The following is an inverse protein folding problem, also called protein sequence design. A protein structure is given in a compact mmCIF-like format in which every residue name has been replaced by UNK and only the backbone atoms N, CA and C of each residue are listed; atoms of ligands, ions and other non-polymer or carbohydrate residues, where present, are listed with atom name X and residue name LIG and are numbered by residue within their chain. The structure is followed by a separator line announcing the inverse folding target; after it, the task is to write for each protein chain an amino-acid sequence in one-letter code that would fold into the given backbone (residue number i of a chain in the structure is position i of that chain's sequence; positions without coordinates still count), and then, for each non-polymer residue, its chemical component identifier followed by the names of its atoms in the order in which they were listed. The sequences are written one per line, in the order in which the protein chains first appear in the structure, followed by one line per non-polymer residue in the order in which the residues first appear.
data_IF_395647834111
#
_entry.id   IF_395647834111
#
_cell.length_a   1.000
_cell.length_b   1.000
_cell.length_c   1.000
_cell.angle_alpha   90.00
_cell.angle_beta   90.00
_cell.angle_gamma   90.00
#
_symmetry.space_group_name_H-M   'P 1'
#
loop_
_entity.id
_entity.type
_entity.pdbx_description
1 polymer ?
#
# COMPACT_ATOMS: atom_id res chain seq x y z
N UNK A 1 4.68 -18.48 6.29
CA UNK A 1 4.27 -17.34 7.24
C UNK A 1 4.69 -15.98 6.63
N UNK A 2 3.48 -15.19 6.59
CA UNK A 2 3.84 -14.14 6.06
C UNK A 2 5.08 -13.20 6.37
N UNK A 3 5.51 -12.68 5.62
CA UNK A 3 6.34 -11.87 5.83
C UNK A 3 5.85 -10.13 5.76
N UNK A 4 6.72 -9.40 6.69
CA UNK A 4 5.81 -8.29 7.31
C UNK A 4 7.08 -7.19 7.01
N UNK A 5 6.65 -5.93 6.19
CA UNK A 5 6.76 -4.93 5.95
C UNK A 5 6.30 -3.93 6.94
N UNK A 6 7.04 -2.93 7.75
CA UNK A 6 7.01 -1.89 8.45
C UNK A 6 6.35 -0.72 7.38
N UNK A 7 5.23 -0.18 7.34
CA UNK A 7 4.88 1.01 6.80
C UNK A 7 5.70 2.20 8.24
N UNK A 8 6.37 3.50 7.51
CA UNK A 8 7.06 4.22 8.47
C UNK A 8 6.49 5.45 8.27
N UNK A 9 5.52 5.66 6.73
CA UNK A 9 4.50 6.38 7.34
C UNK A 9 3.35 6.71 8.83
N UNK A 10 3.68 5.19 9.35
CA UNK A 10 2.22 5.09 10.42
C UNK A 10 2.83 4.51 12.06
N UNK A 11 4.19 3.50 11.63
CA UNK A 11 4.95 3.25 12.52
C UNK A 11 6.13 4.14 12.28
N UNK A 12 6.70 3.85 13.72
CA UNK A 12 8.09 4.59 14.35
C UNK A 12 8.40 6.41 14.20
N UNK A 13 6.85 6.64 13.83
CA UNK A 13 6.38 8.24 14.42
C UNK A 13 6.74 9.32 15.17
N UNK A 14 7.49 8.29 16.16
CA UNK A 14 7.96 8.72 17.22
C UNK A 14 9.72 9.72 16.74
N UNK A 15 10.12 9.36 15.42
CA UNK A 15 11.15 9.64 15.19
C UNK A 15 11.45 10.09 13.25
N UNK A 16 12.44 11.43 13.29
CA UNK A 16 12.38 11.50 11.75
C UNK A 16 12.18 10.58 10.82
N UNK A 17 11.69 10.62 9.76
CA UNK A 17 11.59 9.84 8.60
C UNK A 17 12.58 9.48 8.14
N UNK A 18 13.57 9.71 7.72
CA UNK A 18 15.36 8.56 7.48
C UNK A 18 15.53 7.82 8.86
N UNK A 19 15.35 7.87 9.83
CA UNK A 19 15.49 7.27 11.13
C UNK A 19 14.96 6.41 11.39
N UNK A 20 13.58 6.57 11.08
CA UNK A 20 12.79 5.06 10.67
C UNK A 20 12.93 3.99 10.36
N UNK A 21 13.66 3.95 9.57
CA UNK A 21 14.70 2.71 9.22
C UNK A 21 15.51 2.34 9.73
N UNK A 22 16.43 2.76 10.67
CA UNK A 22 17.29 2.39 11.63
C UNK A 22 16.26 1.60 12.91
N UNK A 23 15.16 2.18 13.04
CA UNK A 23 14.05 1.88 13.96
C UNK A 23 13.48 0.26 13.88
N UNK A 24 13.39 0.22 12.62
CA UNK A 24 12.20 -0.96 11.58
C UNK A 24 13.39 -2.15 11.91
N UNK A 25 14.52 -1.79 11.13
CA UNK A 25 15.55 -2.31 11.06
C UNK A 25 15.56 -3.23 12.42
N UNK A 26 15.87 -2.06 13.75
CA UNK A 26 15.87 -2.82 15.42
C UNK A 26 15.19 -3.57 15.64
N UNK A 27 14.04 -3.25 15.28
CA UNK A 27 12.99 -3.81 15.35
C UNK A 27 12.81 -5.34 14.96
N UNK A 28 13.60 -5.77 13.91
CA UNK A 28 13.57 -6.81 13.00
C UNK A 28 13.05 -7.06 12.06
N UNK A 29 12.29 -5.81 11.45
CA UNK A 29 11.54 -5.66 10.07
C UNK A 29 12.60 -6.32 9.17
N UNK A 30 12.52 -6.84 7.84
CA UNK A 30 13.23 -6.68 6.91
C UNK A 30 12.81 -5.95 5.45
N UNK A 31 11.60 -5.77 5.80
CA UNK A 31 10.64 -4.90 4.50
C UNK A 31 10.27 -3.91 5.05
N UNK A 32 10.11 -2.94 4.06
CA UNK A 32 9.79 -1.50 4.88
C UNK A 32 8.64 -0.51 3.59
N UNK A 33 7.76 0.07 3.91
CA UNK A 33 6.67 0.76 2.86
C UNK A 33 6.32 2.05 3.64
N UNK A 34 5.86 2.66 2.82
CA UNK A 34 5.02 4.53 3.39
C UNK A 34 4.21 4.90 2.18
N UNK A 35 3.92 6.04 2.00
CA UNK A 35 3.03 6.49 1.38
C UNK A 35 3.84 7.21 0.37
N UNK A 36 4.88 7.97 0.57
CA UNK A 36 5.82 8.58 -0.19
C UNK A 36 7.10 9.27 0.65
N UNK A 37 8.44 8.84 -0.45
CA UNK A 37 9.76 9.38 -0.08
C UNK A 37 9.54 11.21 -0.27
N UNK A 38 8.86 11.40 -1.49
CA UNK A 38 9.23 13.02 -2.26
C UNK A 38 9.76 13.94 -1.73
N UNK A 39 9.49 14.00 -0.16
CA UNK A 39 10.42 15.12 0.25
C UNK A 39 11.82 14.94 0.62
N UNK A 40 12.55 13.61 0.14
CA UNK A 40 13.70 13.39 0.42
C UNK A 40 14.36 12.84 -0.79
N UNK A 41 15.55 13.41 -0.98
CA UNK A 41 16.53 12.56 -2.35
C UNK A 41 16.15 11.29 -2.44
N UNK A 42 16.81 10.66 -3.25
CA UNK A 42 15.95 9.18 -3.50
C UNK A 42 17.28 8.27 -3.27
N UNK A 43 18.62 8.74 -3.76
CA UNK A 43 19.52 8.36 -3.00
C UNK A 43 20.27 8.63 -1.43
N UNK A 44 19.45 9.13 -0.72
CA UNK A 44 19.06 9.53 0.95
C UNK A 44 18.49 8.40 1.41
N UNK A 45 17.67 7.92 1.11
CA UNK A 45 16.16 7.00 0.97
C UNK A 45 17.56 5.62 0.93
N UNK A 46 18.05 5.15 -0.47
CA UNK A 46 18.63 4.08 -0.84
C UNK A 46 19.56 3.79 0.19
N UNK A 47 20.13 4.99 0.70
CA UNK A 47 21.48 4.71 1.72
C UNK A 47 20.88 4.37 2.94
N UNK A 48 19.82 4.64 3.16
CA UNK A 48 18.96 4.42 4.27
C UNK A 48 18.48 2.59 4.32
N UNK A 49 17.69 2.24 3.36
CA UNK A 49 17.95 0.94 3.22
C UNK A 49 18.93 -0.02 2.88
N UNK A 50 20.14 0.56 2.31
CA UNK A 50 21.65 -0.23 2.16
C UNK A 50 21.77 -0.33 3.72
N UNK A 51 21.76 0.55 4.46
CA UNK A 51 22.47 0.85 6.14
C UNK A 51 22.18 -0.57 6.65
N UNK A 52 20.29 -0.41 6.29
CA UNK A 52 19.84 -1.28 6.96
C UNK A 52 19.44 -2.61 6.70
N UNK A 53 19.88 -3.32 5.05
CA UNK A 53 20.14 -4.76 4.80
C UNK A 53 18.40 -4.57 4.56
N UNK A 54 17.33 -3.67 3.96
CA UNK A 54 15.90 -3.48 3.95
C UNK A 54 15.66 -3.56 2.88
N UNK A 55 14.47 -3.99 2.20
CA UNK A 55 13.68 -3.79 1.01
C UNK A 55 12.67 -3.20 0.93
N UNK A 56 12.51 -2.71 -0.16
CA UNK A 56 11.54 -1.29 -0.58
C UNK A 56 10.42 -2.27 -1.00
N UNK A 57 9.46 -2.42 -0.25
CA UNK A 57 8.16 -3.05 -0.51
C UNK A 57 7.43 -2.25 -1.03
N UNK A 58 6.89 -1.10 -0.99
CA UNK A 58 5.90 -0.39 -1.55
C UNK A 58 6.31 0.96 -1.53
N UNK A 59 5.45 1.75 -1.80
CA UNK A 59 5.61 3.37 -1.87
C UNK A 59 3.93 3.54 -3.10
N UNK A 60 3.48 5.37 -2.87
CA UNK A 60 2.53 5.13 -3.69
C UNK A 60 3.10 6.18 -4.64
N UNK A 61 1.99 6.41 -5.83
CA UNK A 61 2.71 7.77 -6.85
C UNK A 61 2.22 9.03 -5.75
N UNK A 62 3.16 10.31 -6.83
CA UNK A 62 2.81 11.71 -5.98
C UNK A 62 1.28 11.57 -5.59
N UNK A 63 0.78 11.80 -4.54
CA UNK A 63 -0.64 11.97 -4.08
C UNK A 63 -1.56 13.48 -4.38
N UNK A 64 -0.62 14.42 -4.83
CA UNK A 64 -0.79 15.80 -5.02
C UNK A 64 -0.61 16.28 -3.67
N UNK A 65 -1.71 17.93 -3.34
CA UNK A 65 -1.42 18.35 -2.15
C UNK A 65 -2.40 17.79 -0.90
N UNK A 66 -1.46 17.14 -0.55
CA UNK A 66 -1.75 16.28 0.86
C UNK A 66 -2.27 16.81 1.76
N UNK A 67 -1.60 17.81 2.19
CA UNK A 67 -1.71 18.86 3.60
C UNK A 67 -2.95 19.74 3.11
N UNK A 68 -3.71 20.11 1.71
CA UNK A 68 -4.52 20.76 1.56
C UNK A 68 -6.06 19.63 1.67
N UNK A 69 -5.20 18.42 1.70
CA UNK A 69 -6.69 17.37 1.72
C UNK A 69 -6.81 16.27 0.70
N UNK A 70 -6.02 16.22 -0.38
CA UNK A 70 -5.92 15.64 -1.30
C UNK A 70 -5.34 14.11 -1.04
N UNK A 71 -5.91 13.14 -1.55
CA UNK A 71 -5.24 11.73 -1.32
C UNK A 71 -5.02 10.76 -2.28
N UNK A 72 -4.70 11.10 -3.34
CA UNK A 72 -4.07 10.77 -4.66
C UNK A 72 -4.73 11.82 -5.22
N UNK A 73 -4.07 11.59 -6.49
CA UNK A 73 -4.71 12.63 -8.30
C UNK A 73 -5.28 11.85 -9.03
N UNK A 74 -5.08 10.30 -8.92
CA UNK A 74 -5.71 9.33 -10.03
C UNK A 74 -6.72 9.84 -10.96
N UNK A 75 -7.95 9.71 -9.65
CA UNK A 75 -9.21 9.99 -10.47
C UNK A 75 -9.67 11.26 -11.02
N UNK A 76 -8.66 12.54 -11.03
CA UNK A 76 -9.23 14.11 -11.18
C UNK A 76 -8.71 14.37 -12.51
N UNK A 77 -10.10 14.60 -13.33
CA UNK A 77 -10.05 14.71 -14.76
C UNK A 77 -9.05 16.06 -15.08
N UNK A 78 -9.33 16.99 -13.82
CA UNK A 78 -8.28 17.96 -14.15
C UNK A 78 -6.32 18.10 -13.88
N UNK A 79 -5.91 16.73 -13.82
CA UNK A 79 -4.63 16.78 -13.18
C UNK A 79 -3.86 15.62 -13.84
N UNK A 80 -4.67 15.17 -14.92
CA UNK A 80 -3.93 14.26 -15.63
C UNK A 80 -2.86 14.40 -15.85
N UNK A 81 -2.10 16.09 -16.18
CA UNK A 81 -0.72 16.01 -17.01
C UNK A 81 -0.03 15.81 -15.63
N UNK A 82 -0.14 16.43 -14.81
CA UNK A 82 0.37 15.97 -12.96
C UNK A 82 0.60 14.48 -12.78
N UNK A 83 -0.72 13.93 -12.80
CA UNK A 83 -0.74 12.51 -12.47
C UNK A 83 0.67 11.77 -13.29
N UNK A 84 0.88 12.05 -14.94
CA UNK A 84 1.79 11.55 -15.60
C UNK A 84 3.03 11.75 -15.55
N UNK A 85 3.76 12.98 -14.90
CA UNK A 85 4.82 13.17 -14.48
C UNK A 85 4.97 12.64 -12.87
N UNK A 86 4.03 12.38 -11.94
CA UNK A 86 4.14 11.73 -11.39
C UNK A 86 4.37 10.46 -11.71
N UNK A 87 4.16 9.45 -12.62
CA UNK A 87 4.44 8.03 -12.37
C UNK A 87 5.93 8.30 -13.27
N UNK A 88 6.64 9.44 -13.66
CA UNK A 88 7.59 9.32 -14.03
C UNK A 88 8.74 9.72 -13.12
N UNK A 89 8.17 10.36 -12.13
CA UNK A 89 8.75 10.95 -10.57
C UNK A 89 9.02 8.99 -10.37
N UNK A 90 7.80 8.52 -9.55
CA UNK A 90 7.45 7.06 -9.50
C UNK A 90 8.68 6.10 -9.58
N UNK A 91 8.58 6.28 -10.88
CA UNK A 91 10.17 5.44 -11.62
C UNK A 91 11.15 5.80 -11.50
N UNK A 92 11.55 6.88 -11.38
CA UNK A 92 12.74 7.35 -10.56
C UNK A 92 12.99 7.02 -9.58
N UNK A 93 12.34 6.99 -8.14
CA UNK A 93 12.30 6.25 -7.47
C UNK A 93 12.63 4.79 -7.15
N UNK A 94 11.34 4.11 -7.64
CA UNK A 94 11.83 2.53 -7.57
C UNK A 94 12.76 2.08 -7.79
N UNK A 95 13.45 3.01 -8.90
CA UNK A 95 15.08 2.66 -9.58
C UNK A 95 15.95 2.64 -8.71
N UNK A 96 15.86 3.49 -8.26
CA UNK A 96 16.76 3.88 -6.99
C UNK A 96 17.05 3.14 -5.60
N UNK A 97 15.77 3.12 -5.14
CA UNK A 97 15.35 2.04 -3.93
C UNK A 97 15.25 0.31 -4.10
N UNK A 98 15.13 0.14 -5.69
CA UNK A 98 15.23 -1.48 -6.04
C UNK A 98 13.83 -1.82 -5.37
N UNK A 99 12.77 -1.04 -5.78
CA UNK A 99 11.48 -1.05 -5.40
C UNK A 99 10.64 -1.93 -6.75
N UNK A 100 10.10 -3.04 -6.53
CA UNK A 100 9.50 -3.73 -7.86
C UNK A 100 7.92 -3.40 -7.69
N UNK A 101 7.25 -2.56 -6.80
CA UNK A 101 5.94 -2.37 -7.39
C UNK A 101 5.35 -0.70 -6.48
N UNK A 102 4.40 -0.24 -7.76
CA UNK A 102 3.92 1.11 -6.59
C UNK A 102 2.52 1.06 -6.67
N UNK A 103 1.91 2.18 -5.50
CA UNK A 103 0.62 1.80 -5.67
C UNK A 103 -0.05 3.20 -6.25
N UNK A 104 -1.38 3.41 -7.20
CA UNK A 104 -1.78 4.61 -7.28
C UNK A 104 -3.33 4.60 -6.91
N UNK A 105 -3.20 5.40 -5.16
CA UNK A 105 -4.11 6.11 -5.12
C UNK A 105 -4.89 7.16 -5.66
N UNK A 106 -6.32 6.32 -5.95
CA UNK A 106 -7.42 6.84 -6.42
C UNK A 106 -7.73 8.38 -6.37
N UNK A 107 -7.76 8.87 -5.21
CA UNK A 107 -7.92 10.01 -4.97
C UNK A 107 -9.54 10.19 -4.43
N UNK A 108 -10.03 11.40 -3.61
CA UNK A 108 -11.30 11.62 -3.77
C UNK A 108 -12.42 12.24 -4.45
N UNK A 109 -13.73 11.89 -4.74
CA UNK A 109 -14.28 12.09 -5.74
C UNK A 109 -14.08 13.48 -6.37
N UNK A 110 -13.79 14.34 -7.24
CA UNK A 110 -14.54 15.50 -7.53
C UNK A 110 -15.64 16.08 -7.14
N UNK A 111 -16.21 17.38 -6.55
CA UNK A 111 -17.78 17.73 -6.55
C UNK A 111 -18.08 18.22 -7.93
N UNK A 112 -19.47 17.70 -8.13
CA UNK A 112 -19.99 18.09 -9.59
C UNK A 112 -19.31 17.82 -10.66
N UNK A 113 -18.56 16.81 -10.73
CA UNK A 113 -18.37 15.84 -12.15
C UNK A 113 -19.30 14.76 -12.00
N UNK A 114 -19.73 14.53 -13.13
CA UNK A 114 -20.40 12.95 -13.27
C UNK A 114 -19.76 11.67 -13.07
N UNK A 115 -19.77 10.78 -12.39
CA UNK A 115 -19.52 9.40 -12.20
C UNK A 115 -18.57 8.70 -13.26
N UNK A 116 -19.24 8.78 -14.29
CA UNK A 116 -18.80 8.18 -15.47
C UNK A 116 -17.36 9.33 -15.89
N UNK A 117 -17.31 10.15 -15.88
CA UNK A 117 -15.97 10.99 -16.02
C UNK A 117 -14.83 10.99 -15.07
N UNK A 118 -15.11 10.77 -13.88
CA UNK A 118 -14.40 10.50 -12.50
C UNK A 118 -13.98 9.20 -13.31
N UNK A 119 -14.78 8.28 -13.33
CA UNK A 119 -14.17 6.44 -13.70
C UNK A 119 -13.17 6.68 -14.85
N UNK A 120 -14.26 7.18 -16.08
CA UNK A 120 -13.22 7.50 -17.29
C UNK A 120 -11.50 7.90 -17.04
N UNK A 121 -11.35 8.91 -16.55
CA UNK A 121 -10.10 9.87 -15.83
C UNK A 121 -9.38 8.77 -15.19
N UNK A 122 -9.51 8.06 -13.61
CA UNK A 122 -9.03 6.97 -13.49
C UNK A 122 -8.50 5.91 -14.60
N UNK A 123 -9.31 5.50 -15.15
CA UNK A 123 -8.77 4.25 -16.01
C UNK A 123 -8.05 4.61 -17.36
N UNK A 124 -8.39 6.06 -17.65
CA UNK A 124 -7.16 6.70 -18.60
C UNK A 124 -5.83 6.77 -17.93
N UNK A 125 -6.10 7.58 -17.01
CA UNK A 125 -4.47 7.54 -16.22
C UNK A 125 -4.07 6.09 -15.50
N UNK A 126 -4.40 5.02 -14.97
CA UNK A 126 -3.98 3.63 -14.60
C UNK A 126 -4.21 3.18 -16.16
N UNK A 127 -4.31 2.90 -17.24
CA UNK A 127 -3.18 2.44 -18.18
C UNK A 127 -1.92 3.23 -18.50
N UNK A 128 -2.23 4.53 -19.39
CA UNK A 128 -0.82 5.16 -19.14
C UNK A 128 0.05 4.80 -18.04
N UNK A 129 0.08 5.02 -16.30
CA UNK A 129 0.75 4.35 -15.44
C UNK A 129 1.53 2.83 -15.63
N UNK A 130 -0.01 1.74 -16.09
CA UNK A 130 0.59 0.97 -16.15
C UNK A 130 1.39 0.48 -16.90
N UNK A 131 1.13 1.11 -18.34
CA UNK A 131 2.56 0.55 -19.40
C UNK A 131 3.44 1.19 -19.31
N UNK A 132 3.81 2.54 -18.56
CA UNK A 132 4.89 2.87 -18.39
C UNK A 132 5.80 2.08 -17.32
N UNK A 133 5.05 1.62 -16.21
CA UNK A 133 5.58 0.84 -14.67
C UNK A 133 6.02 -0.79 -15.46
N UNK A 134 5.08 -1.20 -16.58
CA UNK A 134 5.58 -2.41 -17.35
C UNK A 134 6.98 -2.42 -17.80
N UNK A 135 6.99 -1.08 -18.46
CA UNK A 135 8.27 -1.02 -19.36
C UNK A 135 9.67 -1.06 -18.06
N UNK A 136 9.12 -0.47 -17.27
CA UNK A 136 10.00 -0.27 -16.68
C UNK A 136 10.21 -1.70 -15.62
N UNK A 137 9.81 -2.70 -15.39
CA UNK A 137 9.57 -3.52 -14.80
C UNK A 137 9.19 -3.60 -13.65
N UNK A 138 8.46 -2.49 -13.19
CA UNK A 138 7.73 -2.03 -11.95
C UNK A 138 5.87 -2.56 -12.03
N UNK A 139 5.68 -3.09 -11.22
CA UNK A 139 4.11 -3.84 -11.21
C UNK A 139 3.25 -1.98 -10.16
N UNK A 140 2.88 -1.85 -10.97
CA UNK A 140 1.13 -0.99 -10.65
C UNK A 140 -0.08 -1.65 -9.77
N UNK A 141 -0.23 -1.23 -8.73
CA UNK A 141 -0.98 -1.29 -7.88
C UNK A 141 -2.60 0.14 -7.21
N UNK A 142 -3.25 -0.36 -7.07
CA UNK A 142 -4.61 0.39 -6.73
C UNK A 142 -4.93 -0.60 -5.25
N UNK A 143 -5.29 0.70 -4.35
CA UNK A 143 -6.11 0.01 -3.32
C UNK A 143 -7.46 0.92 -3.28
N UNK A 144 -8.11 0.18 -2.43
CA UNK A 144 -9.68 0.25 -2.26
C UNK A 144 -9.56 1.15 -0.89
N UNK A 145 -10.02 1.89 0.00
CA UNK A 145 -10.05 2.66 0.99
C UNK A 145 -11.66 2.93 1.21
N UNK A 146 -11.54 2.77 3.12
CA UNK A 146 -12.90 2.67 3.94
C UNK A 146 -13.60 4.21 3.54
N UNK A 147 -14.72 4.31 3.27
CA UNK A 147 -15.58 5.63 3.92
C UNK A 147 -15.51 6.31 4.76
N UNK A 148 -15.77 5.59 5.64
CA UNK A 148 -15.42 6.07 7.02
C UNK A 148 -14.06 7.11 7.76
N UNK A 149 -13.13 6.47 7.16
CA UNK A 149 -11.80 7.42 7.41
C UNK A 149 -11.37 8.38 6.40
N UNK A 150 -11.74 8.03 5.18
CA UNK A 150 -11.29 8.62 3.67
C UNK A 150 -13.01 9.09 3.12
N UNK A 151 -13.51 9.78 3.56
CA UNK A 151 -15.22 10.28 3.38
C UNK A 151 -15.05 10.84 1.47
N UNK A 152 -16.05 9.88 0.42
CA UNK A 152 -16.01 10.46 -0.57
C UNK A 152 -14.30 10.21 -1.29
N UNK A 153 -13.52 8.77 -0.93
CA UNK A 153 -12.75 8.61 -1.49
C UNK A 153 -12.99 7.46 -2.89
N UNK A 154 -12.83 7.60 -3.75
CA UNK A 154 -13.26 7.40 -4.87
C UNK A 154 -13.30 5.47 -5.15
N UNK A 155 -12.45 5.10 -4.87
CA UNK A 155 -11.45 3.40 -5.21
C UNK A 155 -12.44 2.75 -3.40
N UNK A 156 -13.71 2.33 -3.33
CA UNK A 156 -13.91 1.94 -2.06
C UNK A 156 -14.40 0.61 -1.54
N UNK A 157 -14.56 -0.30 -2.49
CA UNK A 157 -14.56 -1.94 -1.96
C UNK A 157 -13.65 -3.08 -3.48
N UNK A 158 -13.84 -4.02 -2.73
CA UNK A 158 -13.26 -5.35 -3.75
C UNK A 158 -13.39 -5.31 -5.45
N UNK A 159 -14.93 -5.25 -5.32
CA UNK A 159 -15.24 -5.24 -6.34
C UNK A 159 -15.29 -4.19 -7.43
N UNK A 160 -15.79 -3.42 -7.08
CA UNK A 160 -15.16 -1.92 -7.46
C UNK A 160 -13.19 -2.26 -8.04
N UNK A 161 -12.49 -2.22 -7.07
CA UNK A 161 -11.23 -2.14 -7.87
C UNK A 161 -10.97 -3.54 -8.57
N UNK A 162 -11.45 -4.69 -8.59
CA UNK A 162 -10.98 -5.23 -10.07
C UNK A 162 -12.14 -5.25 -10.98
N UNK A 163 -13.06 -4.73 -10.86
CA UNK A 163 -13.76 -4.02 -12.30
C UNK A 163 -13.23 -3.52 -13.08
N UNK A 164 -12.18 -2.31 -12.04
CA UNK A 164 -11.59 -1.20 -12.84
C UNK A 164 -10.20 -1.38 -13.59
N UNK A 165 -9.87 -2.92 -12.74
CA UNK A 165 -8.88 -3.39 -12.99
C UNK A 165 -9.52 -4.40 -14.67
N UNK A 166 -10.04 -4.90 -14.83
CA UNK A 166 -10.31 -5.38 -16.05
C UNK A 166 -10.72 -4.66 -17.22
N UNK A 167 -11.47 -2.99 -16.64
CA UNK A 167 -11.64 -2.45 -17.16
C UNK A 167 -10.35 -1.61 -18.17
N UNK A 168 -9.42 -1.54 -17.22
CA UNK A 168 -8.21 -1.11 -17.67
C UNK A 168 -7.65 -2.01 -18.81
N UNK A 169 -7.55 -3.35 -18.28
CA UNK A 169 -7.39 -4.27 -19.45
C UNK A 169 -5.96 -4.83 -19.14
N UNK A 170 -4.88 -4.04 -18.80
CA UNK A 170 -3.35 -4.13 -18.70
C UNK A 170 -3.51 -5.42 -17.40
N UNK A 171 -1.94 -5.74 -17.95
CA UNK A 171 -1.40 -7.98 -17.18
C UNK A 171 -0.52 -6.52 -16.08
N UNK A 172 -0.16 -5.75 -16.12
CA UNK A 172 0.64 -5.17 -15.01
C UNK A 172 -0.14 -4.05 -14.26
N UNK A 173 -1.25 -4.41 -14.07
CA UNK A 173 -2.10 -3.79 -12.93
C UNK A 173 -2.72 -5.14 -11.86
N UNK A 174 -2.55 -4.52 -10.85
CA UNK A 174 -2.95 -5.44 -9.35
C UNK A 174 -3.98 -4.43 -8.54
N UNK A 175 -4.48 -5.54 -7.53
CA UNK A 175 -5.17 -5.11 -6.30
C UNK A 175 -4.25 -4.66 -5.51
N UNK A 176 -4.29 -3.88 -4.45
CA UNK A 176 -3.24 -3.93 -3.11
C UNK A 176 -4.89 -4.23 -1.99
N UNK A 177 -4.82 -5.49 -1.48
CA UNK A 177 -5.64 -5.50 -0.02
C UNK A 177 -5.37 -5.40 1.11
N UNK A 178 -6.01 -3.87 1.51
CA UNK A 178 -6.08 -3.58 3.31
C UNK A 178 -6.97 -3.98 3.70
N UNK A 179 -6.03 -5.22 4.57
CA UNK A 179 -7.34 -5.76 5.34
C UNK A 179 -8.57 -4.99 6.59
N UNK A 180 -7.77 -3.84 7.00
CA UNK A 180 -8.45 -3.14 7.51
C UNK A 180 -9.12 -2.55 6.74
N UNK A 181 -9.20 -1.55 5.77
CA UNK A 181 -10.52 -1.05 4.76
C UNK A 181 -11.58 -1.93 4.75
N UNK A 182 -10.97 -3.48 3.90
CA UNK A 182 -12.06 -4.48 3.52
C UNK A 182 -12.72 -4.67 4.53
N UNK A 183 -12.24 -5.01 6.11
CA UNK A 183 -13.18 -5.37 7.17
C UNK A 183 -14.24 -4.19 7.27
N UNK A 184 -13.86 -2.90 7.36
CA UNK A 184 -14.77 -1.93 7.48
C UNK A 184 -15.78 -1.87 6.45
N UNK A 185 -15.59 -2.04 5.37
CA UNK A 185 -16.35 -1.69 3.70
C UNK A 185 -17.55 -3.39 3.59
N UNK A 186 -16.78 -4.43 3.82
CA UNK A 186 -17.29 -5.64 3.17
C UNK A 186 -17.13 -6.98 4.14
N UNK A 187 -15.95 -7.11 5.06
CA UNK A 187 -15.69 -8.24 5.85
C UNK A 187 -15.77 -9.10 4.75
N UNK A 188 -16.09 -10.59 5.31
CA UNK A 188 -15.74 -11.72 4.60
C UNK A 188 -14.30 -12.30 4.28
N UNK A 189 -13.10 -11.69 4.89
CA UNK A 189 -11.74 -11.17 4.55
C UNK A 189 -11.12 -12.55 4.09
N UNK A 190 -11.42 -13.91 4.49
CA UNK A 190 -10.71 -14.83 3.91
C UNK A 190 -10.98 -15.44 2.77
N UNK A 191 -12.36 -15.37 2.57
CA UNK A 191 -12.96 -16.03 1.34
C UNK A 191 -12.94 -14.98 -0.09
N UNK A 192 -12.80 -13.80 0.22
CA UNK A 192 -12.22 -12.46 -0.63
C UNK A 192 -11.10 -12.34 -1.33
N UNK A 193 -9.90 -12.68 0.27
CA UNK A 193 -8.80 -12.97 -0.27
C UNK A 193 -8.56 -14.18 -1.55
N UNK A 194 -8.91 -15.00 -0.70
CA UNK A 194 -8.23 -16.58 -1.38
C UNK A 194 -8.75 -16.42 -2.77
N UNK A 195 -10.35 -16.14 -3.08
CA UNK A 195 -10.90 -15.90 -4.37
C UNK A 195 -10.40 -14.98 -5.19
N UNK A 196 -9.30 -13.84 -4.92
CA UNK A 196 -8.91 -12.96 -5.54
C UNK A 196 -7.57 -13.21 -5.85
N UNK A 197 -7.09 -14.17 -4.99
CA UNK A 197 -5.56 -14.04 -4.91
C UNK A 197 -4.33 -14.32 -6.22
N UNK A 198 -5.11 -14.17 -7.03
CA UNK A 198 -3.83 -14.06 -8.68
C UNK A 198 -3.99 -12.48 -9.02
N UNK A 199 -5.04 -11.70 -8.30
CA UNK A 199 -5.54 -10.09 -8.29
C UNK A 199 -4.43 -9.16 -7.93
N UNK A 200 -3.77 -10.14 -6.70
CA UNK A 200 -3.51 -9.17 -5.22
C UNK A 200 -1.77 -9.29 -5.24
N UNK A 201 -1.41 -8.33 -5.86
CA UNK A 201 0.15 -8.07 -5.56
C UNK A 201 0.53 -7.83 -4.22
N UNK A 202 -0.12 -7.02 -3.04
CA UNK A 202 0.08 -6.56 -2.04
C UNK A 202 -1.20 -6.70 -0.72
N UNK A 203 -0.51 -6.79 0.18
CA UNK A 203 -1.85 -6.74 1.27
C UNK A 203 -1.48 -5.98 2.33
N UNK A 204 -2.18 -5.21 3.27
CA UNK A 204 -1.96 -4.53 4.40
C UNK A 204 -3.01 -5.15 5.78
N UNK A 205 -2.27 -4.85 6.68
CA UNK A 205 -3.10 -5.32 8.22
C UNK A 205 -2.80 -3.97 8.87
N UNK A 206 -3.93 -3.87 9.45
CA UNK A 206 -4.64 -2.84 10.77
C UNK A 206 -6.00 -3.64 11.80
N UNK A 207 -6.02 -3.63 12.81
CA UNK A 207 -7.18 -4.38 13.60
C UNK A 207 -8.56 -2.92 13.59
N UNK A 208 -9.65 -3.94 13.10
CA UNK A 208 -10.96 -2.95 13.48
C UNK A 208 -11.45 -3.41 14.74
N UNK A 209 -12.11 -2.38 15.49
CA UNK A 209 -12.19 -0.83 15.56
C UNK A 209 -10.53 0.15 15.60
N UNK A 210 -10.27 1.12 15.36
CA UNK A 210 -8.89 1.88 15.79
C UNK A 210 -7.86 1.88 15.10
N UNK A 211 -7.83 0.92 14.02
CA UNK A 211 -6.83 0.85 12.93
C UNK A 211 -5.46 0.45 14.22
N UNK A 212 -5.49 -0.12 14.82
CA UNK A 212 -4.08 -0.29 15.56
C UNK A 212 -3.75 -1.79 15.31
N UNK A 213 -2.57 -2.06 16.14
CA UNK A 213 -1.90 -3.36 15.92
C UNK A 213 -2.58 -4.68 16.12
N UNK A 214 -2.97 -5.38 15.53
CA UNK A 214 -3.41 -6.69 15.45
C UNK A 214 -3.65 -7.41 16.61
N UNK A 215 -4.83 -8.06 17.29
CA UNK A 215 -5.03 -8.07 18.74
C UNK A 215 -5.69 -7.14 19.40
N UNK A 216 -5.72 -6.06 18.90
CA UNK A 216 -6.61 -5.03 19.38
C UNK A 216 -8.08 -4.88 19.29
N UNK A 217 -8.91 -5.62 18.40
CA UNK A 217 -9.89 -5.32 17.46
C UNK A 217 -10.42 -7.17 17.58
N UNK A 218 -11.06 -6.67 16.36
CA UNK A 218 -12.37 -8.09 16.19
C UNK A 218 -12.02 -9.20 15.15
N UNK A 219 -10.45 -8.80 14.62
CA UNK A 219 -10.43 -9.48 13.61
C UNK A 219 -8.90 -10.37 14.43
N UNK A 220 -9.21 -11.93 13.99
CA UNK A 220 -8.53 -12.94 14.47
C UNK A 220 -7.40 -13.01 13.45
N UNK A 221 -6.40 -12.45 13.59
CA UNK A 221 -5.01 -12.05 12.88
C UNK A 221 -4.45 -13.75 12.74
N UNK A 222 -4.43 -14.11 13.74
CA UNK A 222 -3.28 -15.50 13.62
C UNK A 222 -4.10 -16.42 12.85
N UNK A 223 -5.80 -16.62 12.81
CA UNK A 223 -6.38 -17.34 11.35
C UNK A 223 -5.78 -16.73 10.28
N UNK A 224 -6.10 -15.58 9.94
CA UNK A 224 -5.36 -15.30 8.75
C UNK A 224 -4.13 -15.41 8.03
N UNK A 225 -3.17 -15.32 8.77
CA UNK A 225 -1.68 -15.75 8.82
C UNK A 225 -1.77 -16.81 8.12
N UNK A 226 -2.24 -17.91 9.40
CA UNK A 226 -1.98 -19.30 8.71
C UNK A 226 -2.95 -19.45 7.47
N UNK A 227 -3.91 -18.47 7.08
CA UNK A 227 -4.74 -19.07 5.54
C UNK A 227 -3.49 -18.06 4.63
N UNK A 228 -3.69 -17.14 4.58
CA UNK A 228 -2.71 -16.59 3.76
C UNK A 228 -1.38 -17.55 3.32
N UNK A 229 -1.20 -18.63 4.42
CA UNK A 229 -0.19 -19.68 3.99
C UNK A 229 -0.37 -21.04 3.41
N UNK A 230 -2.01 -21.05 3.98
CA UNK A 230 -2.31 -22.44 3.22
C UNK A 230 -3.20 -21.96 1.82
N UNK A 231 -3.38 -20.85 1.42
CA UNK A 231 -3.78 -20.25 -0.08
C UNK A 231 -2.56 -20.01 -0.58
N UNK A 232 -1.14 -20.17 -0.49
CA UNK A 232 -0.26 -20.16 -0.78
C UNK A 232 0.31 -18.14 -1.44
N UNK A 233 0.11 -17.64 -0.76
CA UNK A 233 0.19 -15.88 -1.04
C UNK A 233 2.13 -15.60 -0.36
N UNK A 234 2.46 -15.25 -1.46
CA UNK A 234 3.98 -15.24 -1.23
C UNK A 234 4.07 -13.84 -1.17
N UNK A 235 3.65 -12.89 -1.08
CA UNK A 235 3.86 -11.89 -1.26
C UNK A 235 4.16 -11.03 0.06
N UNK A 236 4.41 -9.82 0.62
CA UNK A 236 4.55 -9.35 2.23
C UNK A 236 3.26 -8.30 2.49
N UNK A 237 2.90 -8.51 3.90
CA UNK A 237 2.11 -8.11 4.45
C UNK A 237 2.40 -6.72 5.35
N UNK A 238 1.93 -5.92 4.58
CA UNK A 238 2.22 -4.37 5.18
C UNK A 238 1.90 -3.89 6.38
N UNK A 239 2.46 -3.66 7.52
CA UNK A 239 1.60 -3.41 8.99
C UNK A 239 1.49 -1.85 9.13
N UNK A 240 0.34 -1.67 8.51
CA UNK A 240 0.08 -0.18 8.17
C UNK A 240 -1.25 0.39 9.00
N UNK A 241 -0.51 0.33 10.81
CA UNK A 241 -1.66 0.73 11.77
C UNK A 241 -0.76 2.37 12.56
N UNK A 242 -1.69 2.51 13.32
CA UNK A 242 -1.21 3.49 14.54
C UNK A 242 -1.28 2.62 15.42
N UNK A 243 -0.25 3.01 16.01
CA UNK A 243 0.67 1.96 17.46
C UNK A 243 -0.24 2.71 18.60
N UNK A 244 -0.78 2.24 19.43
CA UNK A 244 -1.80 2.25 20.66
C UNK A 244 -1.04 3.20 21.64
N UNK A 245 0.57 2.68 22.05
CA UNK A 245 1.06 3.18 23.29
C UNK A 245 2.25 3.44 22.85
N UNK A 246 2.71 3.34 21.87
CA UNK A 246 3.98 3.56 21.29
C UNK A 246 4.63 2.35 20.12
N UNK A 247 4.95 2.54 19.13
CA UNK A 247 5.64 1.73 18.35
C UNK A 247 6.00 0.39 18.69
N UNK A 248 7.10 0.37 20.23
CA UNK A 248 8.03 -0.59 20.35
C UNK A 248 7.37 -1.61 20.85
N UNK A 249 6.48 -0.51 22.27
CA UNK A 249 5.39 -0.95 23.20
C UNK A 249 3.98 -2.20 22.49
N UNK A 250 3.63 -1.91 21.10
CA UNK A 250 2.87 -2.34 20.41
C UNK A 250 3.16 -3.51 19.52
N UNK A 251 4.65 -4.08 19.06
CA UNK A 251 5.01 -5.10 18.42
C UNK A 251 4.84 -6.57 19.30
N UNK A 252 4.62 -6.54 20.03
CA UNK A 252 4.29 -7.55 20.65
C UNK A 252 3.67 -8.92 19.19
N UNK A 253 2.69 -8.82 18.63
CA UNK A 253 2.37 -9.35 17.70
C UNK A 253 3.44 -9.91 16.49
N UNK A 254 4.18 -9.06 16.64
CA UNK A 254 5.54 -9.42 15.25
C UNK A 254 6.63 -10.05 16.06
N UNK A 255 6.26 -10.04 17.17
CA UNK A 255 8.03 -10.96 17.29
C UNK A 255 7.80 -12.75 17.44
N UNK A 256 7.21 -13.25 17.49
CA UNK A 256 7.31 -14.60 16.46
C UNK A 256 7.94 -14.34 14.85
N UNK A 257 7.70 -13.41 14.28
CA UNK A 257 7.87 -13.26 13.01
C UNK A 257 9.95 -12.47 12.65
N UNK A 258 9.67 -11.75 13.66
CA UNK A 258 11.38 -10.55 14.01
C UNK A 258 12.16 -11.27 13.53
N UNK A 259 13.03 -10.97 12.35
CA UNK A 259 14.42 -11.37 11.92
C UNK A 259 14.22 -12.79 10.76
N UNK A 260 12.77 -13.26 10.30
CA UNK A 260 12.77 -14.27 9.58
C UNK A 260 12.83 -13.76 8.23
N UNK A 261 14.16 -14.03 7.49
CA UNK A 261 14.50 -13.87 5.92
C UNK A 261 13.14 -14.69 5.52
N UNK A 262 12.82 -14.25 4.69
CA UNK A 262 12.14 -15.31 3.44
C UNK A 262 12.74 -17.01 3.12
N UNK A 263 12.15 -17.67 3.75
CA UNK A 263 12.58 -19.18 3.51
C UNK A 263 12.51 -19.41 2.05
N UNK A 264 14.07 -19.13 0.97
CA UNK A 264 14.26 -18.82 -0.45
C UNK A 264 12.66 -20.45 -1.14
N UNK A 265 12.06 -20.03 -1.33
CA UNK A 265 11.42 -20.43 -2.60
C UNK A 265 11.98 -20.49 -3.91
#
# INVERSE_FOLDING_TARGET
MPRFSANLSMLFAEHDFLDRFDAAAAAGFKGVEYIGPYDHAPDAVAARLKKNGLSQVLFNLPAGDWAGGERGIGCLPDRVEEFRTGVDTAITYAKALGCSQVNCLSGIAPKGAAPEVIENAFVENLKFAADRLEYAGIKLLIEAINTIDIPGFFLANSEQALRIIDRVGSQNLYFQYDIYHMQVMEGDLARTIEKNLDRIAHIQLADNPGRHEPGTGEINYPFLYDHLDRIGYAGWVGAEYKPKAGTQAGLGWFKPFAGRDSAAA
#
